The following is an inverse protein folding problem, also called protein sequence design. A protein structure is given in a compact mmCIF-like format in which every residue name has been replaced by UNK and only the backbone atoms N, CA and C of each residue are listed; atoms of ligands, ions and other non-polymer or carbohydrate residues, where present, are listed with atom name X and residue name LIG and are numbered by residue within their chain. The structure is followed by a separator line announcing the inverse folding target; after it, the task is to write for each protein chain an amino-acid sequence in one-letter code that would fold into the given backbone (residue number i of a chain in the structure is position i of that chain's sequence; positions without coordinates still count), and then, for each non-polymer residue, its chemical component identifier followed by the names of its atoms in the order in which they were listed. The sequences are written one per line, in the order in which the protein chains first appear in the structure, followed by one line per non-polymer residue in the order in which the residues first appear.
data_IF_420069352680
#
_entry.id   IF_420069352680
#
_cell.length_a   1.000
_cell.length_b   1.000
_cell.length_c   1.000
_cell.angle_alpha   90.00
_cell.angle_beta   90.00
_cell.angle_gamma   90.00
#
_symmetry.space_group_name_H-M   'P 1'
#
loop_
_entity.id
_entity.type
_entity.pdbx_description
1 polymer ?
#
# COMPACT_ATOMS: atom_id res chain seq x y z
N UNK A 1 2.06 -17.98 -20.56
CA UNK A 1 2.61 -18.03 -19.26
C UNK A 1 2.58 -16.50 -19.07
N UNK A 2 2.20 -16.17 -17.89
CA UNK A 2 3.00 -14.75 -17.10
C UNK A 2 4.01 -14.90 -16.37
N UNK A 3 4.93 -13.98 -16.24
CA UNK A 3 6.19 -14.06 -15.70
C UNK A 3 6.41 -12.44 -15.18
N UNK A 4 6.58 -12.55 -13.82
CA UNK A 4 6.84 -10.98 -13.32
C UNK A 4 8.27 -11.19 -12.50
N UNK A 5 9.04 -10.49 -12.62
CA UNK A 5 10.54 -10.26 -12.67
C UNK A 5 10.65 -8.37 -11.72
N UNK A 6 11.48 -8.45 -11.04
CA UNK A 6 12.17 -7.21 -10.11
C UNK A 6 12.76 -6.65 -11.18
N UNK A 7 12.60 -5.52 -12.32
CA UNK A 7 13.81 -5.03 -12.99
C UNK A 7 15.19 -3.78 -11.97
N UNK A 8 14.22 -3.32 -10.97
CA UNK A 8 15.17 -2.66 -10.40
C UNK A 8 15.02 -2.24 -9.05
N UNK A 9 15.71 -1.92 -7.48
CA UNK A 9 15.21 -1.18 -6.76
C UNK A 9 16.41 -0.09 -6.87
N UNK A 10 16.39 0.91 -7.00
CA UNK A 10 17.01 2.70 -6.93
C UNK A 10 16.61 3.84 -5.58
N UNK A 11 17.56 4.32 -5.40
CA UNK A 11 17.65 5.39 -4.30
C UNK A 11 17.48 6.53 -5.01
N UNK A 12 16.77 7.47 -4.99
CA UNK A 12 16.41 8.17 -5.45
C UNK A 12 16.93 9.85 -4.37
N UNK A 13 17.40 10.58 -5.12
CA UNK A 13 18.08 12.14 -4.39
C UNK A 13 17.01 12.96 -4.66
N UNK A 14 16.55 12.66 -6.03
CA UNK A 14 15.17 14.20 -6.42
C UNK A 14 13.88 13.09 -7.09
N UNK A 15 13.05 13.59 -5.58
CA UNK A 15 11.71 12.56 -5.69
C UNK A 15 10.54 13.69 -6.13
N UNK A 16 11.29 14.64 -7.22
CA UNK A 16 10.33 15.22 -7.92
C UNK A 16 9.47 14.24 -9.77
N UNK A 17 8.88 14.60 -9.85
CA UNK A 17 8.00 14.12 -11.16
C UNK A 17 9.08 13.90 -12.15
N UNK A 18 9.63 14.92 -12.52
CA UNK A 18 11.03 14.88 -12.95
C UNK A 18 11.96 13.95 -12.69
N UNK A 19 12.47 14.17 -11.59
CA UNK A 19 13.28 13.15 -10.70
C UNK A 19 13.07 11.89 -11.45
N UNK A 20 11.93 11.17 -11.18
CA UNK A 20 11.67 10.01 -11.04
C UNK A 20 11.16 9.25 -12.48
N UNK A 21 10.88 10.12 -13.24
CA UNK A 21 10.79 9.69 -15.04
C UNK A 21 12.30 10.02 -15.32
N UNK A 22 13.34 10.59 -15.69
CA UNK A 22 14.06 10.87 -15.87
C UNK A 22 15.48 9.37 -15.08
N UNK A 23 15.17 8.99 -14.11
CA UNK A 23 15.79 7.80 -13.30
C UNK A 23 15.14 6.81 -13.98
N UNK A 24 14.07 6.56 -14.32
CA UNK A 24 13.26 5.69 -15.27
C UNK A 24 13.73 5.20 -16.64
N UNK A 25 13.71 6.53 -17.55
CA UNK A 25 14.07 6.41 -18.49
C UNK A 25 15.55 5.88 -18.36
N UNK A 26 16.74 6.38 -17.73
CA UNK A 26 17.56 6.26 -17.39
C UNK A 26 18.01 4.25 -17.62
N UNK A 27 17.56 3.99 -16.29
CA UNK A 27 17.44 2.69 -16.32
C UNK A 27 16.49 2.10 -17.72
N UNK A 28 16.11 2.53 -17.95
CA UNK A 28 15.59 1.55 -19.36
C UNK A 28 16.14 1.79 -20.34
N UNK A 29 16.84 3.03 -20.61
CA UNK A 29 18.04 2.92 -21.94
C UNK A 29 19.38 2.23 -21.53
N UNK A 30 19.98 1.73 -19.91
CA UNK A 30 21.02 0.94 -19.46
C UNK A 30 20.88 -0.32 -19.82
N UNK A 31 19.70 -0.69 -19.90
CA UNK A 31 18.95 -1.92 -20.06
C UNK A 31 18.74 -2.71 -21.50
N UNK A 32 19.08 -1.35 -22.17
CA UNK A 32 18.57 -1.77 -23.68
C UNK A 32 16.92 -1.86 -23.85
N UNK A 33 15.79 -1.13 -22.71
CA UNK A 33 14.38 -1.67 -23.20
C UNK A 33 13.75 -0.28 -24.10
N UNK A 34 13.42 -0.32 -25.39
CA UNK A 34 13.28 -0.07 -26.07
C UNK A 34 11.68 0.89 -25.05
N UNK A 35 11.53 2.15 -25.30
CA UNK A 35 10.12 2.92 -24.68
C UNK A 35 8.43 2.27 -25.52
N UNK A 36 8.45 2.19 -26.67
CA UNK A 36 7.34 1.23 -27.10
C UNK A 36 7.27 0.32 -26.26
N UNK A 37 8.09 -0.66 -25.44
CA UNK A 37 7.96 -1.62 -25.06
C UNK A 37 7.30 -1.55 -23.61
N UNK A 38 6.94 -0.10 -23.18
CA UNK A 38 6.10 0.71 -22.07
C UNK A 38 4.77 0.50 -22.21
N UNK A 39 4.19 -0.45 -22.33
CA UNK A 39 2.85 -0.69 -22.67
C UNK A 39 1.59 0.07 -21.60
N UNK A 40 2.22 0.17 -20.11
CA UNK A 40 1.35 0.10 -19.00
C UNK A 40 2.12 0.56 -17.86
N UNK A 41 1.27 1.23 -17.14
CA UNK A 41 1.80 2.24 -15.81
C UNK A 41 1.34 2.16 -14.80
N UNK A 42 1.19 1.66 -13.54
CA UNK A 42 0.56 1.39 -12.81
C UNK A 42 1.36 1.77 -11.09
N UNK A 43 0.16 3.01 -10.32
CA UNK A 43 0.91 2.88 -9.25
C UNK A 43 0.57 3.16 -7.91
N UNK A 44 0.51 3.70 -6.89
CA UNK A 44 -0.85 4.65 -6.18
C UNK A 44 -1.08 6.03 -6.80
N UNK A 45 -2.31 6.49 -6.18
CA UNK A 45 -3.10 7.23 -6.67
C UNK A 45 -2.80 8.39 -6.34
N UNK A 46 -1.62 8.98 -5.88
CA UNK A 46 -1.13 10.19 -5.07
C UNK A 46 -1.01 11.11 -6.71
N UNK A 47 -0.77 12.37 -6.20
CA UNK A 47 -0.93 13.61 -7.29
C UNK A 47 0.58 13.40 -7.88
N UNK A 48 1.75 13.31 -7.47
CA UNK A 48 2.75 12.61 -8.09
C UNK A 48 2.96 11.78 -8.77
N UNK A 49 2.26 10.83 -8.96
CA UNK A 49 1.66 9.98 -9.99
C UNK A 49 1.02 9.51 -10.54
N UNK A 50 -0.36 10.10 -10.36
CA UNK A 50 -1.04 9.62 -11.20
C UNK A 50 -2.02 11.02 -11.59
N UNK A 51 -1.43 12.15 -11.30
CA UNK A 51 -1.66 13.49 -11.80
C UNK A 51 -2.21 14.01 -13.04
N UNK A 52 -2.87 14.60 -13.29
CA UNK A 52 -3.47 14.57 -15.08
C UNK A 52 -2.52 15.66 -15.89
N UNK A 53 -1.80 16.75 -15.11
CA UNK A 53 -1.10 17.59 -15.63
C UNK A 53 0.95 17.63 -15.50
N UNK A 54 1.10 17.49 -14.24
CA UNK A 54 2.13 17.07 -13.26
C UNK A 54 2.49 15.77 -12.64
N UNK A 55 1.49 14.86 -13.30
CA UNK A 55 2.14 13.40 -12.33
C UNK A 55 3.15 12.70 -13.74
N UNK A 56 3.66 11.91 -12.96
CA UNK A 56 3.99 10.67 -13.51
C UNK A 56 3.67 9.83 -14.67
N UNK A 57 1.98 9.82 -14.80
CA UNK A 57 1.34 9.40 -16.18
C UNK A 57 1.53 10.08 -16.75
N UNK A 58 1.04 11.38 -16.50
CA UNK A 58 1.27 12.77 -17.48
C UNK A 58 2.01 12.42 -18.73
N UNK A 59 3.75 12.71 -17.70
CA UNK A 59 4.57 12.51 -18.59
C UNK A 59 4.97 11.48 -19.12
N UNK A 60 5.09 10.24 -18.74
CA UNK A 60 4.72 8.79 -19.46
C UNK A 60 3.71 9.07 -20.62
N UNK A 61 2.59 9.57 -20.56
CA UNK A 61 1.63 9.85 -21.47
C UNK A 61 2.53 10.46 -22.58
N UNK A 62 2.80 11.45 -22.78
CA UNK A 62 3.66 12.57 -23.41
C UNK A 62 4.57 11.47 -23.83
N UNK A 63 5.25 10.35 -23.61
CA UNK A 63 5.99 9.83 -24.50
C UNK A 63 5.70 8.39 -25.30
N UNK A 64 4.59 7.75 -24.48
CA UNK A 64 3.79 6.99 -25.13
C UNK A 64 1.97 7.14 -24.98
N UNK A 65 1.43 7.50 -25.58
CA UNK A 65 -0.23 8.09 -25.59
C UNK A 65 -0.90 6.78 -25.41
N UNK A 66 -0.50 5.77 -26.07
CA UNK A 66 -1.10 4.77 -25.75
C UNK A 66 -0.62 3.77 -24.79
N UNK A 67 -0.13 4.47 -23.71
CA UNK A 67 -0.25 3.91 -22.35
C UNK A 67 -1.22 3.71 -21.95
N UNK A 68 -1.24 2.10 -21.13
CA UNK A 68 -2.23 2.08 -20.42
C UNK A 68 -1.61 2.04 -19.05
N UNK A 69 -2.71 3.09 -18.20
CA UNK A 69 -2.75 3.98 -16.85
C UNK A 69 -3.71 2.85 -15.99
N UNK A 70 -3.52 2.59 -14.75
CA UNK A 70 -4.39 1.83 -13.85
C UNK A 70 -4.27 2.36 -12.21
N UNK A 71 -4.85 2.42 -11.62
CA UNK A 71 -4.52 3.09 -10.21
C UNK A 71 -4.14 2.40 -9.18
N UNK A 72 -3.64 2.07 -7.94
CA UNK A 72 -3.31 1.06 -6.88
C UNK A 72 -4.92 0.98 -6.40
N UNK A 73 -5.56 -0.61 -6.52
CA UNK A 73 -6.67 -0.56 -6.15
C UNK A 73 -6.41 -0.56 -4.60
N UNK A 74 -5.20 -1.47 -3.99
CA UNK A 74 -4.62 -1.17 -2.60
C UNK A 74 -4.63 0.32 -1.91
N UNK A 75 -4.61 1.22 -2.38
CA UNK A 75 -4.05 2.48 -2.27
C UNK A 75 -6.02 3.23 -2.15
N UNK A 76 -6.86 2.93 -2.71
CA UNK A 76 -8.10 2.99 -3.52
C UNK A 76 -8.87 2.69 -2.15
N UNK A 77 -9.05 1.52 -1.50
CA UNK A 77 -9.36 0.77 -0.84
C UNK A 77 -8.93 1.34 0.39
N UNK A 78 -7.79 1.35 1.24
CA UNK A 78 -7.05 2.02 2.01
C UNK A 78 -7.81 3.73 1.99
N UNK A 79 -7.91 4.09 1.42
CA UNK A 79 -8.63 6.15 1.15
C UNK A 79 -10.17 5.91 1.90
N UNK A 80 -10.86 4.24 1.16
CA UNK A 80 -12.18 4.81 1.37
C UNK A 80 -12.31 4.26 3.27
N UNK A 81 -11.42 2.82 3.25
CA UNK A 81 -11.20 2.92 5.00
C UNK A 81 -10.68 3.70 5.68
N UNK A 82 -10.25 4.68 5.31
CA UNK A 82 -9.54 5.64 6.10
C UNK A 82 -10.71 6.64 6.17
N UNK A 83 -11.16 7.13 5.44
CA UNK A 83 -12.66 7.68 5.17
C UNK A 83 -13.47 7.72 6.40
N UNK A 84 -13.70 6.18 6.51
CA UNK A 84 -14.66 5.57 7.21
C UNK A 84 -14.38 5.24 8.50
N UNK A 85 -13.08 5.29 8.65
CA UNK A 85 -12.80 5.24 10.28
C UNK A 85 -12.67 6.65 10.80
N UNK A 86 -12.22 7.54 10.02
CA UNK A 86 -12.65 9.22 10.43
C UNK A 86 -14.05 9.35 11.04
N UNK A 87 -15.22 9.02 10.27
CA UNK A 87 -16.84 8.99 10.68
C UNK A 87 -17.03 8.06 11.75
N UNK A 88 -16.41 6.98 12.00
CA UNK A 88 -16.56 6.09 12.96
C UNK A 88 -16.73 6.67 14.29
N UNK A 89 -17.13 6.96 15.45
CA UNK A 89 -16.92 6.68 17.08
C UNK A 89 -15.40 6.02 16.91
N UNK A 90 -14.72 6.95 17.89
CA UNK A 90 -13.26 6.48 18.29
C UNK A 90 -12.94 5.36 19.02
N UNK A 91 -14.23 4.83 20.46
CA UNK A 91 -14.80 3.76 20.93
C UNK A 91 -14.38 2.72 20.88
N UNK A 92 -14.62 2.74 18.90
CA UNK A 92 -15.02 1.40 18.36
C UNK A 92 -13.10 0.83 17.84
N UNK A 93 -12.46 1.66 17.59
CA UNK A 93 -11.12 1.88 17.24
C UNK A 93 -10.11 1.22 18.31
N UNK A 94 -10.82 2.15 19.98
CA UNK A 94 -9.94 1.72 20.82
C UNK A 94 -10.32 0.39 21.86
N UNK A 95 -11.78 -0.11 21.62
CA UNK A 95 -12.21 -1.26 22.03
C UNK A 95 -11.44 -2.82 20.95
N UNK A 96 -11.00 -2.30 19.78
CA UNK A 96 -10.41 -3.35 18.53
C UNK A 96 -9.46 -3.65 19.36
N UNK A 97 -8.65 -2.40 19.60
CA UNK A 97 -7.42 -2.27 20.38
C UNK A 97 -6.73 -2.73 21.39
N UNK A 98 -7.87 -2.52 22.71
CA UNK A 98 -8.29 -3.01 23.76
C UNK A 98 -8.32 -4.54 23.99
N UNK A 99 -8.84 -5.47 22.76
CA UNK A 99 -9.06 -6.64 22.79
C UNK A 99 -7.88 -7.33 21.98
N UNK A 100 -7.21 -6.53 21.10
CA UNK A 100 -5.84 -7.02 20.77
C UNK A 100 -5.11 -7.24 21.66
N UNK A 101 -4.87 -6.47 23.06
CA UNK A 101 -3.68 -6.25 23.68
C UNK A 101 -3.82 -7.24 24.78
N UNK A 102 -5.35 -7.46 25.18
CA UNK A 102 -5.52 -8.36 26.66
C UNK A 102 -5.28 -9.70 25.61
N UNK A 103 -5.63 -10.01 24.48
CA UNK A 103 -5.40 -11.50 23.88
C UNK A 103 -3.89 -11.42 23.91
N UNK A 104 -3.10 -10.62 22.99
CA UNK A 104 -2.02 -11.11 22.63
C UNK A 104 -1.06 -10.37 23.41
N UNK A 105 -1.35 -9.78 24.45
CA UNK A 105 0.08 -9.11 25.39
C UNK A 105 0.68 -10.33 26.22
N UNK A 106 -0.44 -11.13 26.51
CA UNK A 106 0.59 -12.27 27.67
C UNK A 106 0.57 -14.05 26.54
N UNK A 107 1.80 -14.17 26.70
CA UNK A 107 2.00 -15.90 26.39
C UNK A 107 0.56 -16.54 26.99
N UNK A 108 -0.40 -16.47 28.49
CA UNK A 108 -1.37 -16.85 28.83
C UNK A 108 -2.35 -16.61 28.42
N UNK A 109 -3.07 -15.59 27.94
CA UNK A 109 -3.88 -15.14 27.32
C UNK A 109 -4.23 -15.86 25.74
N UNK A 110 -3.06 -15.80 25.34
CA UNK A 110 -2.76 -16.77 23.72
C UNK A 110 -3.16 -18.16 24.02
N UNK A 111 -2.49 -19.00 25.01
CA UNK A 111 -2.72 -20.31 25.31
C UNK A 111 -4.39 -20.30 25.12
N UNK A 112 -4.47 -19.56 26.28
CA UNK A 112 -6.44 -19.63 26.73
C UNK A 112 -7.00 -19.08 25.29
N UNK A 113 -7.03 -18.53 24.40
CA UNK A 113 -7.01 -18.24 23.29
C UNK A 113 -7.40 -19.36 22.34
N UNK A 114 -6.19 -20.17 21.92
CA UNK A 114 -5.83 -21.25 21.27
C UNK A 114 -7.22 -22.39 21.85
N UNK A 115 -6.84 -22.04 23.35
CA UNK A 115 -7.85 -23.88 23.88
C UNK A 115 -9.62 -23.19 23.85
N UNK A 116 -9.59 -22.27 23.18
CA UNK A 116 -11.22 -21.69 23.73
C UNK A 116 -11.67 -21.98 22.15
N UNK A 117 -10.52 -21.72 20.86
CA UNK A 117 -10.72 -22.14 19.13
C UNK A 117 -10.95 -23.53 19.26
N UNK A 118 -10.39 -24.15 20.26
CA UNK A 118 -10.27 -25.77 19.75
C UNK A 118 -11.74 -26.47 20.64
N UNK A 119 -12.19 -25.44 21.51
CA UNK A 119 -13.10 -25.70 22.27
C UNK A 119 -14.47 -25.69 21.07
N UNK A 120 -14.57 -24.59 20.89
CA UNK A 120 -15.39 -24.06 19.62
C UNK A 120 -15.72 -24.87 18.53
N UNK A 121 -14.58 -25.66 18.42
CA UNK A 121 -14.01 -26.67 17.18
C UNK A 121 -13.96 -25.19 15.59
N UNK A 122 -13.07 -24.19 16.26
CA UNK A 122 -12.81 -23.54 15.03
C UNK A 122 -11.12 -23.58 14.76
N UNK A 123 -11.08 -23.34 13.87
CA UNK A 123 -9.64 -23.15 12.83
C UNK A 123 -8.96 -22.38 13.76
N UNK A 124 -7.44 -22.65 13.98
CA UNK A 124 -6.92 -21.69 14.79
C UNK A 124 -6.66 -20.21 13.92
N UNK A 125 -6.93 -19.23 14.79
CA UNK A 125 -7.00 -17.89 14.05
C UNK A 125 -5.73 -16.99 14.61
N UNK A 126 -4.82 -16.29 14.33
CA UNK A 126 -4.26 -15.32 14.76
C UNK A 126 -4.59 -13.93 14.73
N UNK A 127 -5.02 -13.15 15.86
CA UNK A 127 -5.47 -11.96 15.62
C UNK A 127 -4.24 -11.02 15.17
N UNK A 128 -4.01 -10.35 14.12
CA UNK A 128 -3.43 -9.32 13.87
C UNK A 128 -3.40 -8.10 14.20
N UNK A 129 -1.86 -7.65 14.48
CA UNK A 129 -1.92 -6.77 15.42
C UNK A 129 -2.46 -5.35 14.11
N UNK A 130 -2.95 -4.43 14.52
CA UNK A 130 -3.75 -2.89 13.64
C UNK A 130 -1.89 -2.66 13.06
N UNK A 131 -1.84 -2.51 12.00
CA UNK A 131 -0.26 -2.33 10.78
C UNK A 131 0.00 -0.68 11.99
N UNK A 132 1.12 -0.81 11.78
CA UNK A 132 2.38 0.61 12.17
C UNK A 132 2.33 1.26 10.78
N UNK A 133 2.62 0.52 9.18
CA UNK A 133 3.12 1.07 7.80
C UNK A 133 1.96 1.09 7.34
N UNK A 134 1.84 2.44 6.77
CA UNK A 134 1.13 2.77 5.81
C UNK A 134 0.11 2.94 5.22
N UNK A 135 -0.43 1.51 4.71
CA UNK A 135 -1.86 1.24 3.84
C UNK A 135 -2.64 0.63 4.49
N UNK A 136 -2.03 0.27 5.50
CA UNK A 136 -3.24 -0.50 6.63
C UNK A 136 -2.95 -0.04 8.19
N UNK A 137 -2.18 1.01 8.19
CA UNK A 137 -2.08 1.24 9.89
C UNK A 137 -3.15 2.22 9.71
N UNK A 138 -3.59 2.06 11.22
CA UNK A 138 -4.91 2.62 11.78
C UNK A 138 -3.96 4.15 12.06
N UNK A 139 -3.27 5.18 10.89
CA UNK A 139 -2.65 6.28 10.64
C UNK A 139 -3.52 7.31 12.68
N UNK A 140 -2.54 6.61 13.44
CA UNK A 140 -3.22 7.35 14.95
C UNK A 140 -3.49 8.83 14.68
N UNK A 141 -5.20 9.32 14.43
CA UNK A 141 -5.41 10.64 14.71
C UNK A 141 -4.58 10.94 15.55
N UNK A 142 -3.44 11.97 15.01
CA UNK A 142 -2.32 12.60 15.88
C UNK A 142 -3.24 13.35 16.76
N UNK A 143 -3.44 12.74 18.16
CA UNK A 143 -3.31 13.76 19.65
C UNK A 143 -2.41 13.90 20.04
N UNK A 144 -1.23 14.37 19.76
CA UNK A 144 -0.46 15.23 20.15
C UNK A 144 -0.06 16.19 19.24
#
# INVERSE_FOLDING_TARGET
KVCDRLLAVVELNDCTVEGVVNKLLEILAEKEIPLNNLIGFSADTAAVMMGDYNGIKAKLKNINENIFVNGCICHSLHLAASATANVLPTEIEGFSRDVYNYICDSPKCLDSYKEFQEFVQLKPHKILKPSQTRWLSLEIRNIF
#
